data_IF_954475680588
#
_entry.id   IF_954475680588
#
_cell.length_a   1.000
_cell.length_b   1.000
_cell.length_c   1.000
_cell.angle_alpha   90.00
_cell.angle_beta   90.00
_cell.angle_gamma   90.00
#
_symmetry.space_group_name_H-M   'P 1'
#
loop_
_entity.id
_entity.type
_entity.pdbx_description
1 polymer ?
#
# COMPACT_ATOMS: atom_id res chain seq x y z
N UNK A 1 -10.28 -16.84 8.35
CA UNK A 1 -9.06 -16.78 9.28
C UNK A 1 -7.64 -15.69 8.73
N UNK A 2 -7.78 -14.66 9.33
CA UNK A 2 -6.54 -13.83 9.13
C UNK A 2 -5.32 -14.36 9.58
N UNK A 3 -4.44 -14.42 8.43
CA UNK A 3 -2.95 -15.68 8.35
C UNK A 3 -1.97 -14.27 8.63
N UNK A 4 -1.49 -14.61 9.84
CA UNK A 4 -0.14 -13.65 10.51
C UNK A 4 0.93 -14.31 9.32
N UNK A 5 1.16 -13.09 8.67
CA UNK A 5 2.18 -13.22 7.69
C UNK A 5 2.41 -14.41 6.64
N UNK A 6 1.22 -14.23 5.98
CA UNK A 6 0.93 -14.76 4.74
C UNK A 6 2.48 -15.05 4.05
N UNK A 7 2.69 -16.53 3.35
CA UNK A 7 4.11 -15.97 2.06
C UNK A 7 4.00 -14.85 1.07
N UNK A 8 2.25 -15.75 0.51
CA UNK A 8 1.90 -14.74 -0.69
C UNK A 8 0.46 -14.12 -0.56
N UNK A 9 0.16 -13.05 -1.22
CA UNK A 9 -1.61 -12.94 -1.59
C UNK A 9 -2.27 -13.28 -2.99
N UNK A 10 -3.30 -13.69 -2.74
CA UNK A 10 -3.91 -13.74 -3.79
C UNK A 10 -5.12 -12.99 -4.07
N UNK A 11 -5.54 -13.02 -5.50
CA UNK A 11 -6.63 -11.86 -6.03
C UNK A 11 -7.97 -12.05 -4.87
N UNK A 12 -8.38 -11.07 -4.32
CA UNK A 12 -9.52 -10.92 -3.53
C UNK A 12 -9.30 -10.96 -1.72
N UNK A 13 -8.13 -11.22 -1.47
CA UNK A 13 -7.26 -11.12 -0.07
C UNK A 13 -7.30 -9.21 -0.42
N UNK A 14 -7.51 -9.28 1.29
CA UNK A 14 -7.10 -8.15 1.76
C UNK A 14 -5.78 -8.41 2.83
N UNK A 15 -4.95 -7.48 2.92
CA UNK A 15 -3.54 -7.21 3.43
C UNK A 15 -3.15 -5.83 3.73
N UNK A 16 -2.23 -5.74 4.98
CA UNK A 16 -1.61 -5.04 5.61
C UNK A 16 -0.03 -5.10 4.94
N UNK A 17 0.39 -4.39 4.50
CA UNK A 17 1.77 -4.61 3.45
C UNK A 17 2.86 -3.42 4.03
N UNK A 18 4.26 -3.78 4.23
CA UNK A 18 5.31 -2.38 4.59
C UNK A 18 5.81 -2.14 3.02
N UNK A 19 5.69 -1.12 2.23
CA UNK A 19 6.35 -0.79 1.30
C UNK A 19 7.64 0.09 1.34
N UNK A 20 8.59 -0.27 0.48
CA UNK A 20 9.28 1.09 0.63
C UNK A 20 10.26 1.46 -0.80
N UNK A 21 9.58 2.62 -1.56
CA UNK A 21 9.35 3.27 -2.37
C UNK A 21 11.01 3.53 -3.05
N UNK A 22 11.15 2.71 -4.37
CA UNK A 22 12.60 2.83 -4.96
C UNK A 22 12.76 4.29 -5.22
N UNK A 23 11.77 5.43 -5.20
CA UNK A 23 12.68 6.98 -5.61
C UNK A 23 11.69 7.88 -4.49
N UNK A 24 12.39 8.80 -3.84
CA UNK A 24 11.77 9.96 -3.20
C UNK A 24 10.01 9.88 -3.48
N UNK A 25 9.19 10.17 -2.69
CA UNK A 25 8.27 10.26 -3.07
C UNK A 25 6.90 10.48 -1.65
N UNK A 26 5.84 11.37 -1.76
CA UNK A 26 5.11 12.08 -1.05
C UNK A 26 3.96 11.04 -0.96
N UNK A 27 3.79 10.64 0.60
CA UNK A 27 2.22 9.81 0.32
C UNK A 27 1.93 10.32 1.84
N UNK A 28 0.31 10.36 2.51
CA UNK A 28 0.00 10.94 3.90
C UNK A 28 -1.02 9.88 4.22
N UNK A 29 -1.24 9.68 5.43
CA UNK A 29 -2.04 8.76 6.48
C UNK A 29 -3.47 9.12 6.30
N UNK A 30 -4.33 8.13 5.57
CA UNK A 30 -5.70 8.73 5.39
C UNK A 30 -6.44 9.29 6.46
N UNK A 31 -5.58 8.97 7.72
CA UNK A 31 -6.52 10.51 8.82
C UNK A 31 -5.91 11.44 8.59
N UNK A 32 -4.89 11.95 7.76
CA UNK A 32 -4.40 13.39 7.94
C UNK A 32 -4.89 14.24 6.69
N UNK A 33 -4.63 13.05 5.36
CA UNK A 33 -4.57 13.91 3.94
C UNK A 33 -5.49 12.77 3.22
N UNK A 34 -6.32 12.64 3.46
CA UNK A 34 -7.23 11.29 2.75
C UNK A 34 -6.65 11.20 0.93
N UNK A 35 -7.06 12.79 0.00
CA UNK A 35 -6.10 12.77 -0.99
C UNK A 35 -5.04 12.23 -1.17
N UNK A 36 -4.65 12.37 -0.70
CA UNK A 36 -2.75 12.02 -0.96
C UNK A 36 -2.40 10.03 -0.31
N UNK A 37 -3.45 9.75 0.39
CA UNK A 37 -3.35 8.03 0.88
C UNK A 37 -3.35 7.14 0.32
N UNK A 38 -4.55 7.77 -0.73
CA UNK A 38 -5.21 6.08 -1.78
C UNK A 38 -4.09 6.15 -3.17
N UNK A 39 -3.65 5.02 -3.22
CA UNK A 39 -2.66 4.37 -4.80
C UNK A 39 -3.47 3.26 -4.93
N UNK A 40 -2.36 2.81 -6.42
CA UNK A 40 -2.66 1.68 -7.35
C UNK A 40 -1.58 0.84 -7.52
N UNK A 41 -1.78 -0.27 -7.38
CA UNK A 41 -0.59 -0.66 -7.88
C UNK A 41 -0.83 -1.56 -9.18
N UNK A 42 0.23 -1.15 -9.82
CA UNK A 42 0.24 -1.23 -11.40
C UNK A 42 1.29 -2.39 -11.80
N UNK A 43 1.04 -3.57 -12.32
CA UNK A 43 1.65 -4.43 -13.15
C UNK A 43 1.19 -4.72 -14.42
N UNK A 44 2.11 -4.65 -15.83
CA UNK A 44 2.37 -5.14 -17.06
C UNK A 44 0.90 -4.36 -17.74
N UNK A 45 0.92 -2.81 -17.40
CA UNK A 45 -0.48 -2.22 -17.70
C UNK A 45 -1.55 -2.27 -16.98
N UNK A 46 -1.82 -2.94 -16.33
CA UNK A 46 -3.25 -3.48 -15.52
C UNK A 46 -3.08 -3.04 -14.24
N UNK A 47 -4.26 -2.66 -13.11
CA UNK A 47 -3.97 -2.44 -11.78
C UNK A 47 -4.43 -3.76 -11.46
N UNK A 48 -3.63 -4.05 -10.63
CA UNK A 48 -3.75 -5.56 -9.44
C UNK A 48 -4.08 -5.45 -7.97
N UNK A 49 -3.89 -4.05 -7.47
CA UNK A 49 -4.18 -3.60 -5.74
C UNK A 49 -4.74 -2.42 -6.19
N UNK A 50 -5.56 -1.63 -5.31
CA UNK A 50 -5.57 -0.64 -4.82
C UNK A 50 -5.12 -0.63 -3.20
N UNK A 51 -4.83 0.69 -2.48
CA UNK A 51 -4.02 0.90 -1.41
C UNK A 51 -4.67 2.05 -0.62
N UNK A 52 -4.55 2.08 0.66
CA UNK A 52 -4.78 3.35 1.44
C UNK A 52 -3.25 3.28 2.44
N UNK A 53 -2.91 4.02 2.56
CA UNK A 53 -1.45 4.26 3.55
C UNK A 53 -2.64 4.68 4.96
N UNK A 54 -2.47 3.38 5.75
CA UNK A 54 -2.51 3.78 7.13
C UNK A 54 -1.38 4.45 7.97
N UNK A 55 -0.08 4.13 7.71
CA UNK A 55 1.15 4.34 8.36
C UNK A 55 2.27 4.80 7.76
N UNK A 56 3.39 5.70 8.49
CA UNK A 56 4.22 6.38 7.52
C UNK A 56 5.71 6.48 8.09
N UNK A 57 6.73 5.93 7.06
CA UNK A 57 8.20 6.19 7.88
C UNK A 57 7.97 7.14 7.74
N UNK A 58 8.61 8.49 8.14
CA UNK A 58 9.34 9.64 7.56
C UNK A 58 10.73 9.48 7.07
N UNK A 59 11.45 10.12 5.56
CA UNK A 59 12.76 9.85 5.46
C UNK A 59 13.57 10.44 6.18
N UNK A 60 14.68 10.17 6.36
CA UNK A 60 15.80 10.80 7.08
C UNK A 60 16.48 11.79 6.33
#
# INVERSE_FOLDING_TARGET
MVQEKPEFIKKGDMATIKVTPTKPMVIEKAADLPQLSRFAVRDMGMTIAAGVCVDLIPAK
#
